data_IF_944170585308
#
_entry.id   IF_944170585308
#
_cell.length_a   1.000
_cell.length_b   1.000
_cell.length_c   1.000
_cell.angle_alpha   90.00
_cell.angle_beta   90.00
_cell.angle_gamma   90.00
#
_symmetry.space_group_name_H-M   'P 1'
#
loop_
_entity.id
_entity.type
_entity.pdbx_description
1 polymer ?
#
# COMPACT_ATOMS: atom_id res chain seq x y z
N UNK A 1 9.16 -25.28 -11.47
CA UNK A 1 8.79 -24.91 -10.05
C UNK A 1 9.73 -23.75 -9.54
N UNK A 2 10.88 -23.74 -9.31
CA UNK A 2 11.68 -23.33 -8.88
C UNK A 2 11.43 -21.70 -8.83
N UNK A 3 11.64 -22.02 -10.31
CA UNK A 3 11.49 -20.35 -11.11
C UNK A 3 10.42 -19.49 -10.84
N UNK A 4 9.18 -19.72 -10.43
CA UNK A 4 8.03 -19.67 -10.21
C UNK A 4 8.32 -18.49 -8.65
N UNK A 5 8.57 -19.61 -7.58
CA UNK A 5 8.96 -18.61 -6.34
C UNK A 5 9.97 -17.53 -6.15
N UNK A 6 11.35 -18.04 -6.98
CA UNK A 6 12.22 -16.98 -7.28
C UNK A 6 11.62 -15.56 -7.80
N UNK A 7 10.33 -15.75 -8.79
CA UNK A 7 10.46 -14.73 -9.47
C UNK A 7 9.40 -13.92 -8.86
N UNK A 8 8.74 -14.43 -8.04
CA UNK A 8 7.48 -14.15 -6.80
C UNK A 8 8.40 -13.15 -5.71
N UNK A 9 9.37 -13.38 -5.31
CA UNK A 9 10.47 -12.73 -4.68
C UNK A 9 10.88 -11.76 -5.35
N UNK A 10 11.09 -11.76 -6.26
CA UNK A 10 12.13 -10.48 -7.02
C UNK A 10 11.08 -9.43 -7.86
N UNK A 11 9.68 -10.08 -7.76
CA UNK A 11 8.68 -8.90 -8.37
C UNK A 11 8.23 -8.07 -6.89
N UNK A 12 8.43 -8.82 -5.88
CA UNK A 12 7.84 -7.94 -4.70
C UNK A 12 8.89 -7.52 -4.53
N UNK A 13 10.06 -7.12 -4.54
CA UNK A 13 11.51 -6.60 -3.76
C UNK A 13 11.24 -5.43 -5.20
N UNK A 14 11.51 -5.49 -6.43
CA UNK A 14 11.31 -4.57 -7.25
C UNK A 14 10.13 -3.33 -6.81
N UNK A 15 8.68 -3.82 -6.87
CA UNK A 15 7.94 -3.02 -6.19
C UNK A 15 7.83 -2.35 -5.89
N UNK A 16 8.63 -2.86 -4.10
CA UNK A 16 9.19 -1.87 -2.76
C UNK A 16 9.93 -1.04 -2.96
N UNK A 17 11.39 -1.32 -3.58
CA UNK A 17 12.36 -0.43 -4.03
C UNK A 17 11.99 0.94 -4.95
N UNK A 18 10.81 0.87 -5.90
CA UNK A 18 10.70 1.25 -6.86
C UNK A 18 10.14 3.16 -6.65
N UNK A 19 9.29 3.29 -6.02
CA UNK A 19 8.26 4.37 -6.15
C UNK A 19 8.01 5.01 -4.61
N UNK A 20 8.28 4.67 -3.50
CA UNK A 20 7.23 4.86 -2.44
C UNK A 20 7.40 6.44 -1.66
N UNK A 21 8.60 6.85 -1.41
CA UNK A 21 8.84 8.03 -0.30
C UNK A 21 9.01 9.42 -1.07
N UNK A 22 8.04 10.39 -1.54
CA UNK A 22 7.88 11.70 -1.44
C UNK A 22 7.98 11.82 0.02
N UNK A 23 9.29 13.16 -0.23
CA UNK A 23 9.37 13.37 1.83
C UNK A 23 9.03 14.73 2.18
N UNK A 24 7.46 14.42 2.26
CA UNK A 24 6.47 14.93 3.41
C UNK A 24 7.31 16.26 4.26
N UNK A 25 8.09 15.80 4.65
CA UNK A 25 9.05 16.73 5.51
C UNK A 25 9.56 18.02 4.82
N UNK A 26 10.33 17.61 4.12
CA UNK A 26 10.79 19.07 2.93
C UNK A 26 10.31 19.10 2.04
N UNK A 27 9.06 18.82 1.80
CA UNK A 27 7.73 20.01 1.22
C UNK A 27 6.99 20.89 2.16
N UNK A 28 6.96 20.51 3.04
CA UNK A 28 6.08 21.42 3.99
C UNK A 28 7.16 22.18 4.32
N UNK A 29 8.73 22.33 4.20
CA UNK A 29 9.61 23.31 4.80
C UNK A 29 9.47 24.38 3.33
N UNK A 30 9.43 24.01 2.21
CA UNK A 30 9.21 24.26 1.02
C UNK A 30 8.14 25.24 0.50
N UNK A 31 6.71 25.24 1.42
CA UNK A 31 5.80 25.70 1.50
C UNK A 31 5.62 26.88 2.33
N UNK A 32 6.36 26.30 3.83
CA UNK A 32 6.27 27.25 4.67
C UNK A 32 7.23 28.73 4.53
N UNK A 33 7.93 28.33 3.36
CA UNK A 33 9.01 29.90 2.83
C UNK A 33 8.10 30.23 2.12
N UNK A 34 7.30 29.93 1.26
CA UNK A 34 6.83 30.66 0.18
C UNK A 34 5.50 31.16 1.41
N UNK A 35 4.68 30.77 1.96
CA UNK A 35 3.70 30.99 2.63
C UNK A 35 3.97 32.40 3.43
N UNK A 36 5.23 32.04 4.39
CA UNK A 36 6.13 33.48 4.85
C UNK A 36 6.26 34.79 4.00
N UNK A 37 6.99 34.19 2.46
CA UNK A 37 7.29 35.32 1.60
C UNK A 37 6.20 35.93 1.37
N UNK A 38 4.63 35.69 1.71
CA UNK A 38 3.49 36.21 1.42
C UNK A 38 3.20 35.62 -0.39
N UNK A 39 3.70 34.32 -0.85
CA UNK A 39 3.32 34.24 -2.05
C UNK A 39 2.82 33.09 -2.15
N UNK A 40 1.79 33.22 -2.18
CA UNK A 40 0.64 32.24 -2.03
C UNK A 40 0.42 31.42 -3.46
N UNK A 41 0.49 32.53 -4.28
CA UNK A 41 -0.13 32.00 -5.75
C UNK A 41 1.59 30.86 -6.21
N UNK A 42 2.34 31.22 -5.83
CA UNK A 42 3.62 30.54 -6.03
C UNK A 42 3.71 29.35 -4.96
N UNK A 43 3.06 28.99 -4.03
CA UNK A 43 2.90 28.16 -2.96
C UNK A 43 1.69 27.00 -3.95
N UNK A 44 0.73 27.30 -4.35
CA UNK A 44 -0.26 26.91 -5.25
C UNK A 44 0.33 26.34 -6.13
N UNK A 45 1.28 26.82 -7.43
CA UNK A 45 2.06 26.45 -8.76
C UNK A 45 2.70 25.37 -8.06
N UNK A 46 3.72 25.60 -7.01
CA UNK A 46 4.22 24.06 -6.63
C UNK A 46 3.71 22.88 -6.01
N UNK A 47 2.44 23.24 -5.88
CA UNK A 47 1.06 22.11 -5.12
C UNK A 47 0.55 21.54 -6.46
N UNK A 48 0.75 21.91 -7.64
CA UNK A 48 -0.12 21.80 -8.49
C UNK A 48 0.90 20.90 -9.53
N UNK A 49 2.53 21.29 -9.51
CA UNK A 49 3.02 20.59 -10.37
C UNK A 49 3.83 19.19 -9.70
N UNK A 50 2.91 19.02 -8.52
CA UNK A 50 3.51 17.51 -8.07
C UNK A 50 2.27 16.95 -7.59
N UNK A 51 1.96 15.60 -7.83
CA UNK A 51 0.81 14.65 -7.87
C UNK A 51 0.93 13.89 -6.80
N UNK A 52 1.82 14.08 -5.68
CA UNK A 52 2.05 13.81 -4.23
C UNK A 52 0.71 13.48 -3.29
N UNK A 53 -0.23 12.82 -2.50
CA UNK A 53 -0.60 13.60 -1.98
C UNK A 53 -0.95 14.43 -0.54
N UNK A 54 0.60 14.57 -0.13
CA UNK A 54 1.04 15.76 0.34
C UNK A 54 0.53 17.28 0.06
N UNK A 55 0.90 17.82 -1.46
CA UNK A 55 0.59 18.41 -2.43
C UNK A 55 -0.74 18.64 -2.70
N UNK A 56 -1.95 17.56 -2.88
CA UNK A 56 -3.17 17.65 -2.79
C UNK A 56 -3.98 18.52 -1.21
N UNK A 57 -3.29 17.83 -0.59
CA UNK A 57 -4.10 18.65 0.90
C UNK A 57 -3.45 20.03 1.02
N UNK A 58 -2.05 20.21 0.81
CA UNK A 58 -1.38 21.77 0.65
C UNK A 58 -2.19 22.68 -0.47
N UNK A 59 -2.74 22.34 -1.34
CA UNK A 59 -3.39 22.59 -2.36
C UNK A 59 -4.62 23.32 -1.87
N UNK A 60 -5.19 22.34 -1.43
CA UNK A 60 -6.75 22.51 -0.92
C UNK A 60 -7.12 23.85 0.36
N UNK A 61 -5.72 23.60 1.44
CA UNK A 61 -5.85 24.87 2.40
C UNK A 61 -5.06 25.98 1.91
N UNK A 62 -4.02 26.40 0.49
CA UNK A 62 -3.90 27.56 0.60
C UNK A 62 -4.77 27.83 -0.56
N UNK A 63 -5.74 27.16 -1.19
CA UNK A 63 -6.89 27.80 -1.66
C UNK A 63 -7.98 28.54 -1.50
N UNK A 64 -8.08 27.85 -0.20
CA UNK A 64 -9.45 28.46 0.88
C UNK A 64 -9.13 29.79 1.67
N UNK A 65 -7.64 29.67 1.74
CA UNK A 65 -7.04 31.21 2.81
C UNK A 65 -8.11 32.30 2.91
N UNK A 66 -8.56 32.88 1.37
CA UNK A 66 -9.26 33.72 1.12
C UNK A 66 -10.56 33.64 2.03
N UNK A 67 -10.82 32.85 2.72
CA UNK A 67 -12.66 32.13 2.89
C UNK A 67 -12.31 32.14 4.27
N UNK A 68 -11.49 32.35 5.03
CA UNK A 68 -11.46 31.94 6.66
C UNK A 68 -10.68 31.09 7.05
N UNK A 69 -10.39 30.93 8.67
CA UNK A 69 -9.75 29.89 8.85
C UNK A 69 -10.43 28.19 9.13
N UNK A 70 -11.95 28.51 9.47
CA UNK A 70 -12.61 27.18 9.18
C UNK A 70 -12.93 26.42 7.99
N UNK A 71 -12.87 27.82 7.28
CA UNK A 71 -12.89 27.08 5.54
C UNK A 71 -11.89 26.38 5.08
N UNK A 72 -10.57 26.80 5.86
CA UNK A 72 -9.49 26.38 4.94
C UNK A 72 -9.55 24.86 6.12
N UNK A 73 -9.37 24.75 7.23
CA UNK A 73 -9.19 23.47 7.92
C UNK A 73 -10.48 22.41 7.57
N UNK A 74 -11.87 22.95 7.18
CA UNK A 74 -12.91 22.17 6.27
C UNK A 74 -11.92 21.72 5.13
N UNK A 75 -11.49 22.18 4.06
CA UNK A 75 -10.68 22.05 2.70
C UNK A 75 -10.02 20.90 2.96
N UNK A 76 -9.03 21.29 4.27
CA UNK A 76 -7.66 20.02 4.31
C UNK A 76 -7.76 18.89 4.73
N UNK A 77 -9.27 18.67 5.94
CA UNK A 77 -9.75 17.33 6.03
C UNK A 77 -10.64 16.89 5.37
N UNK A 78 -11.26 17.49 4.23
CA UNK A 78 -12.50 17.22 3.28
C UNK A 78 -11.26 16.32 2.52
N UNK A 79 -10.19 17.25 1.97
CA UNK A 79 -9.16 16.05 1.33
C UNK A 79 -8.67 15.44 2.16
N UNK A 80 -8.38 15.12 3.06
CA UNK A 80 -7.46 14.38 4.13
C UNK A 80 -8.69 12.77 3.81
N UNK A 81 -9.59 12.89 3.69
CA UNK A 81 -10.78 11.87 4.06
C UNK A 81 -10.56 11.02 2.47
N UNK A 82 -10.90 11.81 1.55
CA UNK A 82 -10.15 11.48 0.03
C UNK A 82 -8.86 10.50 -0.37
N UNK A 83 -7.75 11.05 0.11
CA UNK A 83 -6.21 10.98 -0.07
C UNK A 83 -6.03 9.62 0.84
N UNK A 84 -6.40 9.63 2.32
CA UNK A 84 -5.93 8.59 2.92
C UNK A 84 -5.99 7.21 2.26
N UNK A 85 -7.61 7.03 2.05
CA UNK A 85 -7.71 5.86 1.77
C UNK A 85 -6.67 5.44 0.21
N UNK A 86 -6.31 6.12 -0.62
CA UNK A 86 -5.31 5.96 -1.59
C UNK A 86 -3.86 5.47 -1.14
N UNK A 87 -3.63 6.03 -0.28
CA UNK A 87 -2.28 5.56 0.61
C UNK A 87 -2.21 4.36 1.38
N UNK A 88 -4.30 3.81 1.74
CA UNK A 88 -4.35 2.32 2.32
C UNK A 88 -4.87 1.21 1.26
N UNK A 89 -5.03 1.52 0.17
CA UNK A 89 -5.74 0.72 -0.99
C UNK A 89 -4.68 -0.19 -1.86
N UNK A 90 -3.63 0.01 -1.96
CA UNK A 90 -2.19 -0.84 -2.25
C UNK A 90 -1.61 -1.86 -1.17
N UNK A 91 -1.98 -1.78 -0.03
CA UNK A 91 -1.46 -2.73 1.07
C UNK A 91 -2.63 -3.64 1.08
N UNK A 92 -3.94 -3.73 0.99
CA UNK A 92 -4.93 -4.91 1.40
C UNK A 92 -4.88 -5.77 0.13
N UNK A 93 -4.71 -5.30 -0.81
CA UNK A 93 -4.10 -6.12 -2.25
C UNK A 93 -3.29 -7.53 -1.59
N UNK A 94 -1.83 -7.10 -1.17
CA UNK A 94 -1.06 -7.92 -0.09
C UNK A 94 -2.37 -9.32 0.36
N UNK A 95 -3.08 -9.19 1.03
CA UNK A 95 -3.68 -9.83 1.90
C UNK A 95 -4.68 -10.73 1.42
N UNK A 96 -5.34 -10.06 0.45
CA UNK A 96 -5.90 -11.03 -0.20
C UNK A 96 -5.32 -11.56 -1.67
N UNK A 97 -4.08 -11.38 -1.64
CA UNK A 97 -3.18 -12.65 -3.01
C UNK A 97 -3.18 -13.04 -1.68
N UNK A 98 -2.45 -13.32 -0.48
CA UNK A 98 -1.83 -14.10 0.37
C UNK A 98 -2.84 -15.33 0.50
N UNK A 99 -4.41 -14.95 0.98
CA UNK A 99 -5.29 -15.53 0.84
C UNK A 99 -5.72 -16.84 -0.30
N UNK A 100 -5.62 -16.00 -1.28
CA UNK A 100 -6.19 -17.05 -2.78
C UNK A 100 -4.93 -17.80 -3.10
N UNK A 101 -3.77 -17.56 -2.77
CA UNK A 101 -2.65 -18.42 -3.15
C UNK A 101 -2.48 -19.28 -1.99
N UNK A 102 -3.14 -19.74 -0.69
CA UNK A 102 -3.23 -20.72 0.02
C UNK A 102 -4.69 -21.63 -0.33
N UNK A 103 -5.90 -21.31 -0.67
CA UNK A 103 -6.77 -21.66 -1.79
C UNK A 103 -6.44 -22.10 -2.46
N UNK A 104 -5.97 -21.56 -3.63
CA UNK A 104 -4.78 -22.56 -5.06
C UNK A 104 -3.98 -23.54 -4.29
N UNK A 105 -3.20 -23.75 -3.70
CA UNK A 105 -2.14 -24.76 -2.60
C UNK A 105 -3.45 -25.45 -2.31
N UNK A 106 -4.42 -25.72 -1.54
CA UNK A 106 -5.24 -26.57 -1.25
C UNK A 106 -5.74 -27.32 -2.37
N UNK A 107 -6.43 -26.43 -3.54
CA UNK A 107 -7.01 -26.53 -4.57
C UNK A 107 -6.06 -27.73 -5.40
N UNK A 108 -4.45 -27.70 -5.49
CA UNK A 108 -3.82 -28.56 -6.32
C UNK A 108 -3.68 -29.62 -5.18
N UNK A 109 -3.75 -29.59 -3.91
CA UNK A 109 -3.36 -31.00 -3.17
C UNK A 109 -5.00 -31.96 -3.19
N UNK A 110 -6.17 -30.93 -3.63
CA UNK A 110 -7.11 -31.85 -3.74
C UNK A 110 -7.40 -32.69 -5.31
N UNK A 111 -7.00 -31.70 -5.93
CA UNK A 111 -6.57 -32.27 -7.70
C UNK A 111 -5.75 -33.24 -7.61
N UNK A 112 -4.65 -33.21 -7.02
CA UNK A 112 -3.63 -34.33 -7.06
C UNK A 112 -3.83 -35.49 -6.28
N UNK A 113 -4.55 -35.55 -5.41
CA UNK A 113 -5.13 -36.86 -4.50
C UNK A 113 -6.32 -37.47 -5.98
N UNK A 114 -7.19 -36.90 -6.33
CA UNK A 114 -8.22 -37.23 -6.91
C UNK A 114 -7.45 -37.74 -8.19
N UNK A 115 -6.21 -37.25 -9.45
CA UNK A 115 -5.26 -37.87 -9.63
C UNK A 115 -4.66 -39.52 -9.49
N UNK A 116 -4.39 -39.45 -8.22
CA UNK A 116 -3.72 -40.18 -7.47
C UNK A 116 -4.77 -41.68 -7.42
N UNK A 117 -5.59 -41.21 -6.63
CA UNK A 117 -6.75 -42.54 -6.93
C UNK A 117 -7.05 -42.73 -7.95
N UNK A 118 -7.80 -41.95 -8.91
CA UNK A 118 -7.78 -42.63 -10.52
C UNK A 118 -7.00 -43.01 -10.87
N UNK A 119 -5.51 -42.89 -11.11
CA UNK A 119 -4.65 -43.64 -11.16
C UNK A 119 -4.30 -45.22 -10.55
N UNK A 120 -4.57 -45.35 -9.52
CA UNK A 120 -4.71 -46.64 -8.29
C UNK A 120 -5.65 -47.40 -8.76
N UNK A 121 -7.13 -47.01 -9.26
CA UNK A 121 -7.93 -47.87 -9.54
C UNK A 121 -7.94 -48.56 -10.85
N UNK A 122 -7.14 -48.15 -11.73
CA UNK A 122 -6.32 -48.78 -13.23
C UNK A 122 -5.57 -50.03 -13.37
N UNK A 123 -4.40 -49.40 -11.97
CA UNK A 123 -3.03 -50.16 -11.78
C UNK A 123 -3.19 -51.45 -11.29
N UNK A 124 -2.00 -51.87 -12.08
CA UNK A 124 -1.49 -53.30 -11.08
C UNK A 124 -1.03 -53.38 -9.41
N UNK A 125 -1.53 -55.06 -8.70
CA UNK A 125 -1.78 -54.22 -7.15
C UNK A 125 -0.63 -53.87 -6.43
N UNK A 126 0.78 -54.37 -6.80
CA UNK A 126 2.03 -54.31 -7.00
C UNK A 126 2.83 -53.11 -7.20
N UNK A 127 1.92 -52.02 -8.18
CA UNK A 127 2.48 -50.87 -8.58
C UNK A 127 1.61 -49.76 -8.16
N UNK A 128 -0.02 -50.08 -7.15
CA UNK A 128 -0.70 -49.13 -6.47
C UNK A 128 0.17 -48.32 -5.54
N UNK A 129 0.32 -49.13 -4.21
CA UNK A 129 1.21 -48.21 -3.34
C UNK A 129 2.19 -47.02 -4.01
N UNK A 130 3.06 -47.32 -4.94
CA UNK A 130 4.35 -46.50 -5.51
C UNK A 130 3.81 -45.25 -5.95
N UNK A 131 2.73 -45.69 -7.06
CA UNK A 131 1.62 -44.53 -7.22
C UNK A 131 0.73 -43.29 -6.74
N UNK A 132 0.35 -44.34 -5.49
CA UNK A 132 -0.26 -43.77 -4.30
C UNK A 132 0.49 -42.71 -3.75
N UNK A 133 1.89 -43.37 -3.37
CA UNK A 133 2.34 -42.04 -2.74
C UNK A 133 3.05 -41.15 -3.36
N UNK A 134 3.54 -41.42 -5.10
CA UNK A 134 3.71 -40.23 -5.46
C UNK A 134 2.36 -39.16 -5.77
N UNK A 135 1.38 -39.48 -5.96
CA UNK A 135 0.32 -38.57 -6.00
C UNK A 135 0.27 -37.95 -4.33
N UNK A 136 0.39 -38.63 -3.49
CA UNK A 136 0.36 -38.03 -1.83
C UNK A 136 1.34 -36.73 -1.89
N UNK A 137 3.00 -37.33 -2.48
CA UNK A 137 3.82 -36.25 -2.35
C UNK A 137 3.76 -35.15 -3.41
N UNK A 138 2.57 -35.47 -4.44
CA UNK A 138 2.89 -34.21 -5.45
C UNK A 138 1.80 -33.15 -4.91
N UNK A 139 0.56 -33.96 -4.20
CA UNK A 139 -0.67 -33.13 -3.51
C UNK A 139 0.56 -32.14 -2.42
N UNK A 140 0.93 -32.80 -1.57
CA UNK A 140 1.59 -32.11 -0.47
C UNK A 140 2.54 -31.18 -0.52
N UNK A 141 3.14 -31.82 -1.84
CA UNK A 141 4.49 -30.11 -2.15
C UNK A 141 3.61 -29.01 -2.82
N UNK A 142 2.49 -29.09 -3.23
CA UNK A 142 1.36 -28.08 -3.84
C UNK A 142 0.95 -27.25 -2.61
N UNK A 143 0.72 -27.83 -1.29
CA UNK A 143 0.55 -27.74 0.18
C UNK A 143 1.40 -26.51 -0.03
N UNK A 144 2.60 -27.01 0.71
CA UNK A 144 4.11 -26.51 1.10
C UNK A 144 4.31 -25.07 0.42
N UNK A 145 3.96 -25.12 -1.25
CA UNK A 145 4.10 -23.53 -1.85
C UNK A 145 2.91 -23.14 -1.98
N UNK A 146 1.84 -23.50 -2.12
CA UNK A 146 0.94 -21.68 -1.47
C UNK A 146 1.03 -21.29 0.10
N UNK A 147 0.97 -22.07 0.96
CA UNK A 147 1.48 -22.03 2.37
C UNK A 147 3.00 -21.04 2.22
N UNK A 148 3.60 -21.40 1.27
CA UNK A 148 5.22 -20.56 0.86
C UNK A 148 4.88 -19.51 0.80
N UNK A 149 3.96 -19.24 -0.52
CA UNK A 149 4.18 -17.95 -0.73
C UNK A 149 2.51 -16.61 -0.07
N UNK A 150 2.09 -17.51 0.53
CA UNK A 150 0.91 -16.84 1.33
C UNK A 150 1.89 -16.87 2.72
N UNK A 151 2.62 -16.45 3.49
CA UNK A 151 3.61 -16.44 4.31
C UNK A 151 3.97 -15.23 4.07
N UNK A 152 5.20 -15.43 2.80
CA UNK A 152 5.82 -14.31 2.56
C UNK A 152 5.04 -13.01 2.33
N UNK A 153 3.88 -13.57 1.43
CA UNK A 153 2.88 -11.87 1.10
C UNK A 153 1.90 -11.75 2.44
N UNK A 154 2.11 -12.37 3.74
CA UNK A 154 2.12 -11.92 4.36
C UNK A 154 2.53 -11.28 5.99
N UNK A 155 3.98 -11.57 5.43
CA UNK A 155 5.44 -10.80 6.33
C UNK A 155 4.87 -9.29 5.17
N UNK A 156 5.42 -9.37 3.89
CA UNK A 156 5.28 -8.36 3.23
C UNK A 156 4.38 -7.16 3.72
N UNK A 157 2.91 -7.63 3.72
CA UNK A 157 1.99 -6.88 4.16
C UNK A 157 2.12 -6.24 5.71
N UNK A 158 2.29 -6.94 6.43
CA UNK A 158 2.94 -6.19 7.84
C UNK A 158 4.07 -5.16 7.65
N UNK A 159 4.57 -5.25 7.29
CA UNK A 159 5.97 -4.27 6.77
C UNK A 159 5.17 -2.99 6.19
N UNK A 160 4.50 -3.05 5.26
CA UNK A 160 3.95 -2.33 3.82
C UNK A 160 2.60 -1.80 5.14
N UNK A 161 1.90 -2.53 5.55
CA UNK A 161 1.10 -1.91 6.58
C UNK A 161 1.68 -0.66 8.02
N UNK A 162 2.92 -1.25 8.08
CA UNK A 162 3.37 -0.14 9.01
C UNK A 162 3.87 0.61 8.34
N UNK A 163 4.80 0.98 7.54
CA UNK A 163 4.87 2.16 6.57
C UNK A 163 4.28 3.04 6.06
N UNK A 164 2.86 2.20 5.31
CA UNK A 164 1.72 3.19 5.04
C UNK A 164 1.40 4.03 6.00
N UNK A 165 0.86 3.49 7.33
CA UNK A 165 0.21 3.80 8.42
C UNK A 165 1.57 4.97 8.85
N UNK A 166 2.81 4.85 9.11
CA UNK A 166 3.58 6.03 9.20
C UNK A 166 3.47 7.11 8.10
N UNK A 167 3.17 6.86 6.86
CA UNK A 167 2.84 8.16 5.82
C UNK A 167 1.61 8.30 6.51
N UNK A 168 0.84 7.89 6.54
CA UNK A 168 -0.96 8.63 7.17
C UNK A 168 -0.59 9.03 7.89
N UNK A 169 0.37 8.73 8.89
CA UNK A 169 0.44 9.93 10.07
C UNK A 169 1.19 11.00 9.76
N UNK A 170 1.96 11.00 8.85
CA UNK A 170 3.12 12.22 8.39
C UNK A 170 2.11 12.95 7.27
N UNK A 171 1.52 12.69 6.97
CA UNK A 171 0.22 13.65 6.09
C UNK A 171 -0.63 14.09 7.04
N UNK A 172 -1.37 13.13 8.02
CA UNK A 172 -2.21 14.06 8.66
C UNK A 172 -1.33 15.31 9.83
N UNK A 173 -0.28 14.95 10.16
CA UNK A 173 0.48 15.82 11.10
C UNK A 173 1.26 17.10 10.08
N UNK A 174 1.31 16.46 8.68
CA UNK A 174 1.56 17.74 7.77
C UNK A 174 0.42 18.38 7.82
N UNK A 175 -0.69 18.07 7.90
CA UNK A 175 -2.34 18.88 7.64
C UNK A 175 -2.17 19.66 8.69
N UNK A 176 -2.22 19.01 9.99
CA UNK A 176 -2.25 20.12 11.19
C UNK A 176 -0.88 21.26 11.31
N UNK A 177 -0.12 20.72 10.58
CA UNK A 177 0.86 22.27 10.37
C UNK A 177 0.62 23.07 9.90
N UNK A 178 0.00 23.06 8.50
CA UNK A 178 -0.38 23.51 7.39
C UNK A 178 -1.33 24.25 8.74
N UNK A 179 -2.46 24.19 8.79
CA UNK A 179 -3.69 24.60 9.29
C UNK A 179 -3.41 25.85 10.30
N UNK A 180 -2.20 25.37 11.34
CA UNK A 180 -1.84 26.46 12.13
C UNK A 180 -0.59 27.10 11.71
N UNK A 181 -0.09 26.97 10.27
CA UNK A 181 0.37 27.91 9.69
C UNK A 181 -0.20 28.97 8.95
N UNK A 182 -1.48 28.43 8.57
CA UNK A 182 -2.40 29.45 7.80
C UNK A 182 -3.04 30.46 8.77
N UNK A 183 -3.72 29.90 9.92
CA UNK A 183 -4.45 30.50 11.06
C UNK A 183 -3.21 31.64 11.33
N UNK A 184 -1.98 31.15 12.08
CA UNK A 184 -1.34 32.37 12.44
C UNK A 184 -0.48 33.45 11.20
N UNK A 185 -0.76 32.82 10.53
CA UNK A 185 -0.84 33.69 8.88
C UNK A 185 -1.70 35.15 8.58
N UNK A 186 -3.21 34.55 8.86
CA UNK A 186 -4.32 35.05 8.77
C UNK A 186 -4.17 36.29 9.71
N UNK A 187 -3.71 35.76 11.30
CA UNK A 187 -3.73 37.02 12.20
C UNK A 187 -3.12 37.33 12.26
N UNK A 188 -1.11 37.47 11.76
CA UNK A 188 -0.48 38.60 11.57
C UNK A 188 -1.26 39.35 10.67
N UNK A 189 -1.84 39.09 9.57
CA UNK A 189 -2.23 40.06 8.44
C UNK A 189 -3.42 40.92 8.67
N UNK A 190 -4.04 41.14 9.88
CA UNK A 190 -5.18 41.31 10.87
C UNK A 190 -4.77 42.59 11.15
N UNK A 191 -3.47 42.31 11.83
CA UNK A 191 -2.38 43.23 13.18
C UNK A 191 -1.48 44.54 12.37
N UNK A 192 -1.68 44.12 10.81
CA UNK A 192 -0.89 45.48 10.44
C UNK A 192 -2.02 46.10 9.25
#
# INVERSE_FOLDING_TARGET
MSIIALAMIVDRAIFFLGKGSVNARAFLEQIRKLVLANNIDRAVKLCSATEAPVAQVARAGLQRTHRGEIAVAQAIEETLVDVTPLLKKRVQILWSIANIATLVGLLGTVVGLIRAFGAVSAAKPEERSALLARGISEALNNTAMGLGIAVTCIVAHAVLSSASKKQVGDLEAFALKLENLLAESAQGSAKG
#
